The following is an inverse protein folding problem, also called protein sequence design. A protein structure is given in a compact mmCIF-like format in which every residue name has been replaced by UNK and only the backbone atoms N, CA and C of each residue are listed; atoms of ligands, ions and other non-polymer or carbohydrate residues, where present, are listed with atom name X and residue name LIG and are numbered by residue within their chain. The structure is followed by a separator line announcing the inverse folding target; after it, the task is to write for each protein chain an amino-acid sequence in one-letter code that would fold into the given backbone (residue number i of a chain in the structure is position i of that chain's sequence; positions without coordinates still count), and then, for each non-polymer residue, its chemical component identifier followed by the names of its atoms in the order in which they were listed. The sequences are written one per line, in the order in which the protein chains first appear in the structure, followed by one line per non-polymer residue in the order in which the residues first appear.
data_IF_741136566408
#
_entry.id   IF_741136566408
#
_cell.length_a   1.000
_cell.length_b   1.000
_cell.length_c   1.000
_cell.angle_alpha   90.00
_cell.angle_beta   90.00
_cell.angle_gamma   90.00
#
_symmetry.space_group_name_H-M   'P 1'
#
loop_
_entity.id
_entity.type
_entity.pdbx_description
1 polymer ?
#
# COMPACT_ATOMS: atom_id res chain seq x y z
N UNK A 1 -5.47 -4.21 -17.37
CA UNK A 1 -5.01 -2.89 -17.16
C UNK A 1 -6.50 -2.28 -17.96
N UNK A 2 -7.18 -1.13 -17.29
CA UNK A 2 -7.72 -0.32 -18.21
C UNK A 2 -7.63 1.08 -18.25
N UNK A 3 -7.16 1.52 -19.50
CA UNK A 3 -6.71 2.84 -19.50
C UNK A 3 -7.59 3.63 -20.87
N UNK A 4 -8.04 4.53 -19.99
CA UNK A 4 -9.25 5.51 -20.23
C UNK A 4 -10.43 4.41 -20.93
N UNK A 5 -10.78 4.03 -21.99
CA UNK A 5 -11.46 3.48 -22.77
C UNK A 5 -11.16 1.94 -22.98
N UNK A 6 -10.15 2.43 -22.88
CA UNK A 6 -8.96 0.48 -23.45
C UNK A 6 -8.80 -0.51 -22.32
N UNK A 7 -9.66 -1.52 -22.37
CA UNK A 7 -9.06 -2.87 -21.77
C UNK A 7 -7.77 -3.28 -22.69
N UNK A 8 -6.56 -3.43 -21.60
CA UNK A 8 -5.34 -3.77 -22.63
C UNK A 8 -5.04 -5.25 -21.07
N UNK A 9 -4.48 -6.19 -21.87
CA UNK A 9 -4.10 -7.05 -21.39
C UNK A 9 -2.27 -7.25 -21.35
N UNK A 10 -1.50 -7.06 -20.10
CA UNK A 10 -0.18 -6.66 -19.64
C UNK A 10 0.30 -8.34 -19.49
N UNK A 11 1.75 -8.06 -20.21
CA UNK A 11 2.75 -9.22 -19.97
C UNK A 11 3.57 -8.70 -19.03
N UNK A 12 4.51 -9.60 -18.43
CA UNK A 12 5.72 -9.26 -17.67
C UNK A 12 6.48 -8.29 -18.55
N UNK A 13 7.22 -6.93 -17.78
CA UNK A 13 8.02 -5.91 -18.16
C UNK A 13 7.27 -4.71 -19.01
N UNK A 14 5.77 -4.81 -18.89
CA UNK A 14 5.28 -3.98 -20.00
C UNK A 14 4.77 -2.99 -18.66
N UNK A 15 4.89 -1.18 -19.57
CA UNK A 15 4.77 -0.65 -18.34
C UNK A 15 3.38 -0.43 -18.35
N UNK A 16 3.25 0.41 -17.04
CA UNK A 16 1.87 0.93 -16.52
C UNK A 16 2.09 2.34 -16.59
N UNK A 17 1.00 2.97 -16.45
CA UNK A 17 0.78 4.93 -16.37
C UNK A 17 0.19 5.38 -14.99
N UNK A 18 0.57 6.51 -14.83
CA UNK A 18 -0.45 7.04 -14.12
C UNK A 18 -1.95 7.00 -14.52
N UNK A 19 -3.00 6.52 -13.50
CA UNK A 19 -4.62 6.27 -14.51
C UNK A 19 -4.82 5.51 -14.23
N UNK A 20 -4.12 4.12 -15.04
CA UNK A 20 -4.17 3.00 -15.64
C UNK A 20 -4.74 2.39 -13.96
N UNK A 21 -6.15 1.77 -14.12
CA UNK A 21 -6.64 0.99 -13.77
C UNK A 21 -6.26 -0.65 -13.46
N UNK A 22 -5.24 -1.16 -12.76
CA UNK A 22 -5.22 -2.69 -12.68
C UNK A 22 -5.63 -3.49 -12.16
N UNK A 23 -6.35 -3.87 -12.95
CA UNK A 23 -7.08 -5.76 -12.05
C UNK A 23 -6.26 -6.84 -12.11
N UNK A 24 -5.99 -7.29 -11.05
CA UNK A 24 -5.21 -8.55 -11.29
C UNK A 24 -6.09 -9.60 -11.48
N UNK A 25 -6.86 -9.95 -12.29
CA UNK A 25 -8.08 -11.10 -12.64
C UNK A 25 -7.58 -12.31 -12.07
N UNK A 26 -7.23 -13.34 -12.62
CA UNK A 26 -7.20 -14.55 -11.83
C UNK A 26 -5.98 -14.91 -10.91
N UNK A 27 -4.74 -13.72 -11.39
CA UNK A 27 -3.17 -13.93 -10.71
C UNK A 27 -2.80 -13.06 -10.04
N UNK A 28 -1.62 -13.05 -9.08
CA UNK A 28 -1.31 -11.88 -8.54
C UNK A 28 -0.43 -10.79 -9.35
N UNK A 29 -0.36 -9.38 -9.16
CA UNK A 29 0.54 -8.73 -10.23
C UNK A 29 1.51 -7.94 -9.39
N UNK A 30 3.10 -8.08 -9.27
CA UNK A 30 4.14 -6.88 -9.18
C UNK A 30 4.01 -5.93 -9.67
N UNK A 31 4.65 -4.94 -9.58
CA UNK A 31 4.46 -3.65 -9.77
C UNK A 31 5.94 -3.07 -9.22
N UNK A 32 7.39 -2.89 -10.06
CA UNK A 32 8.19 -2.55 -9.49
C UNK A 32 8.18 -0.99 -10.50
N UNK A 33 8.39 0.08 -9.29
CA UNK A 33 8.95 1.56 -9.51
C UNK A 33 10.16 2.03 -9.43
N UNK A 34 10.63 3.26 -10.42
CA UNK A 34 11.68 3.88 -10.36
C UNK A 34 12.60 3.89 -9.18
N UNK A 35 11.86 4.45 -8.09
CA UNK A 35 12.65 4.77 -6.57
C UNK A 35 12.57 3.20 -6.04
N UNK A 36 12.85 2.38 -6.35
CA UNK A 36 12.95 0.93 -5.85
C UNK A 36 11.82 0.20 -4.68
N UNK A 37 10.77 0.91 -4.63
CA UNK A 37 9.08 0.39 -3.83
C UNK A 37 8.77 -0.52 -5.01
N UNK A 38 8.47 -1.89 -4.27
CA UNK A 38 7.38 -2.83 -4.96
C UNK A 38 6.35 -2.87 -4.59
N UNK A 39 5.58 -3.53 -5.32
CA UNK A 39 4.04 -3.36 -4.94
C UNK A 39 3.56 -4.44 -5.25
N UNK A 40 2.54 -5.18 -4.32
CA UNK A 40 1.86 -6.38 -5.03
C UNK A 40 0.47 -6.89 -4.61
N UNK A 41 0.12 -6.87 -5.40
CA UNK A 41 -1.79 -7.47 -5.04
C UNK A 41 -2.15 -8.78 -6.00
N UNK A 42 -2.98 -9.55 -4.93
CA UNK A 42 -3.46 -10.49 -4.93
C UNK A 42 -4.32 -10.87 -6.48
N UNK A 43 -4.29 -11.70 -6.64
CA UNK A 43 -5.65 -12.25 -7.44
C UNK A 43 -7.18 -11.80 -6.99
N UNK A 44 -7.73 -10.93 -8.33
CA UNK A 44 -9.00 -10.43 -8.15
C UNK A 44 -8.87 -8.91 -6.90
N UNK A 45 -7.49 -8.70 -7.20
CA UNK A 45 -7.45 -7.23 -6.74
C UNK A 45 -7.77 -6.26 -7.42
N UNK A 46 -7.77 -4.54 -7.32
CA UNK A 46 -7.80 -3.78 -8.25
C UNK A 46 -7.37 -2.89 -7.71
N UNK A 47 -6.12 -1.63 -8.46
CA UNK A 47 -5.59 -0.65 -8.06
C UNK A 47 -5.47 0.39 -8.69
N UNK A 48 -5.05 1.53 -8.38
CA UNK A 48 -4.21 2.30 -9.41
C UNK A 48 -3.36 3.22 -8.73
N UNK A 49 -2.41 3.89 -9.34
CA UNK A 49 -1.31 4.87 -9.35
C UNK A 49 -1.77 6.36 -9.77
N UNK A 50 -2.13 6.88 -9.04
CA UNK A 50 -2.59 8.57 -9.32
C UNK A 50 -1.80 9.65 -8.92
N UNK A 51 -0.68 9.35 -8.75
CA UNK A 51 0.87 10.33 -8.38
C UNK A 51 2.16 9.31 -8.05
N UNK A 52 2.71 9.71 -8.63
CA UNK A 52 4.47 9.63 -9.08
C UNK A 52 5.33 10.30 -9.35
N UNK A 53 6.12 11.21 -8.52
CA UNK A 53 7.26 11.42 -8.49
C UNK A 53 8.42 11.23 -8.33
N UNK A 54 9.22 11.15 -8.86
CA UNK A 54 10.84 10.47 -8.48
C UNK A 54 11.63 10.78 -9.89
N UNK A 55 12.65 11.71 -9.12
CA UNK A 55 13.76 12.00 -9.72
C UNK A 55 15.26 11.65 -9.09
N UNK A 56 15.88 10.82 -10.02
CA UNK A 56 17.41 10.06 -9.22
C UNK A 56 18.08 11.17 -8.83
N UNK A 57 17.87 12.05 -9.61
CA UNK A 57 19.29 12.97 -9.20
C UNK A 57 18.96 13.91 -8.37
N UNK A 58 17.84 13.90 -7.62
CA UNK A 58 17.15 15.00 -6.73
C UNK A 58 16.43 13.92 -5.80
N UNK A 59 16.77 12.90 -4.98
CA UNK A 59 15.67 12.18 -4.19
C UNK A 59 15.63 13.11 -3.26
N UNK A 60 15.58 13.74 -2.78
CA UNK A 60 15.19 14.58 -1.66
C UNK A 60 13.59 15.15 -2.13
N UNK A 61 13.13 14.91 -3.46
CA UNK A 61 11.85 15.54 -4.08
C UNK A 61 11.13 14.33 -4.18
N UNK A 62 10.13 13.96 -3.38
CA UNK A 62 8.95 12.64 -4.74
C UNK A 62 8.14 12.54 -3.76
N UNK A 63 6.93 12.31 -5.03
CA UNK A 63 5.43 11.99 -3.93
C UNK A 63 5.26 10.65 -4.90
N UNK A 64 4.22 9.45 -3.96
CA UNK A 64 3.32 8.54 -4.51
C UNK A 64 2.33 8.83 -3.68
N UNK A 65 1.13 8.31 -4.31
CA UNK A 65 -0.24 7.67 -4.34
C UNK A 65 -0.51 6.10 -4.66
N UNK A 66 -0.62 5.72 -4.16
CA UNK A 66 -1.45 4.15 -5.02
C UNK A 66 -2.83 4.12 -4.16
N UNK A 67 -3.40 3.73 -4.93
CA UNK A 67 -4.90 3.18 -4.60
C UNK A 67 -5.42 2.08 -4.67
N UNK A 68 -5.35 0.99 -3.46
CA UNK A 68 -6.31 -0.26 -3.78
C UNK A 68 -7.32 -0.02 -3.25
N UNK A 69 -8.62 -0.08 -4.20
CA UNK A 69 -9.67 -0.17 -4.45
C UNK A 69 -10.33 -1.69 -3.84
N UNK A 70 -9.82 -2.11 -4.14
CA UNK A 70 -10.11 -3.62 -3.50
C UNK A 70 -8.57 -4.74 -3.23
N UNK A 71 -9.49 -5.91 -2.71
CA UNK A 71 -8.46 -6.59 -2.26
C UNK A 71 -7.07 -6.66 -1.12
N UNK A 72 -6.40 -7.84 -1.29
CA UNK A 72 -4.93 -8.23 -0.54
C UNK A 72 -4.01 -7.36 -1.15
N UNK A 73 -2.96 -6.62 -0.97
CA UNK A 73 -2.10 -5.97 -1.12
C UNK A 73 -0.70 -5.78 -0.42
N UNK A 74 0.76 -6.03 -0.64
CA UNK A 74 2.01 -5.69 0.06
C UNK A 74 2.85 -5.16 -1.21
N UNK A 75 3.87 -4.46 0.07
CA UNK A 75 4.75 -3.31 -0.25
C UNK A 75 5.69 -3.30 0.32
N UNK A 76 7.01 -3.19 -0.24
CA UNK A 76 8.53 -2.74 0.01
C UNK A 76 8.56 -1.38 0.04
N UNK A 77 8.49 -0.17 0.69
CA UNK A 77 8.93 1.39 0.20
C UNK A 77 9.97 1.31 -0.21
N UNK A 78 10.32 2.40 -0.90
CA UNK A 78 11.44 2.80 -1.70
C UNK A 78 12.08 4.10 -1.27
N UNK A 79 12.95 4.59 -2.36
CA UNK A 79 13.27 5.72 -1.80
C UNK A 79 12.53 7.23 -1.30
N UNK A 80 11.59 7.04 -2.52
CA UNK A 80 10.11 8.15 -1.80
C UNK A 80 9.74 8.58 -0.20
N UNK A 81 9.52 7.20 0.20
CA UNK A 81 9.14 6.96 1.43
C UNK A 81 9.96 7.50 2.83
N UNK A 82 11.10 7.83 2.10
CA UNK A 82 12.43 8.32 2.92
C UNK A 82 11.94 9.83 2.93
N UNK A 83 11.94 10.34 2.27
CA UNK A 83 11.69 12.08 1.61
C UNK A 83 11.01 12.84 2.51
N UNK A 84 9.79 11.71 3.50
CA UNK A 84 9.07 12.77 4.20
C UNK A 84 8.16 12.14 4.80
N UNK A 85 7.48 12.40 5.77
CA UNK A 85 6.29 11.80 6.36
C UNK A 85 5.02 11.39 5.72
N UNK A 86 4.55 12.03 4.41
CA UNK A 86 3.76 11.69 3.54
C UNK A 86 3.65 11.84 1.72
N UNK A 87 5.10 11.49 1.88
CA UNK A 87 5.61 11.63 0.60
C UNK A 87 5.12 10.33 0.03
N UNK A 88 4.85 9.23 0.28
CA UNK A 88 4.63 7.92 0.41
C UNK A 88 3.29 7.67 0.63
N UNK A 89 2.02 7.47 0.11
CA UNK A 89 0.68 7.16 0.62
C UNK A 89 -0.15 5.91 0.18
N UNK A 90 -0.52 5.26 0.44
CA UNK A 90 -1.02 4.07 -0.11
C UNK A 90 -2.53 4.12 0.77
N UNK A 91 -3.95 4.18 -0.50
CA UNK A 91 -5.33 4.70 -0.39
C UNK A 91 -6.47 3.39 -0.02
N UNK A 92 -7.06 3.19 0.59
CA UNK A 92 -8.11 2.08 0.22
C UNK A 92 -9.25 3.00 0.18
N UNK A 93 -10.80 2.35 0.19
CA UNK A 93 -12.12 2.51 0.03
C UNK A 93 -11.95 3.73 1.76
N UNK A 94 -11.54 3.51 3.00
CA UNK A 94 -11.81 3.64 4.40
C UNK A 94 -10.54 4.07 4.75
N UNK A 95 -9.54 3.91 5.05
CA UNK A 95 -7.90 4.80 5.67
C UNK A 95 -7.17 5.26 4.03
N UNK A 96 -5.90 5.97 4.93
CA UNK A 96 -5.03 6.54 3.96
C UNK A 96 -3.62 5.68 5.15
N UNK A 97 -2.69 5.10 4.55
CA UNK A 97 -1.51 4.86 5.09
C UNK A 97 -0.42 5.55 4.40
N UNK A 98 0.23 6.37 5.60
CA UNK A 98 1.61 7.11 5.05
C UNK A 98 2.67 6.54 5.99
N UNK A 99 3.68 6.37 5.15
CA UNK A 99 4.59 5.46 5.05
C UNK A 99 6.12 6.13 5.26
N UNK A 100 6.59 5.18 5.63
CA UNK A 100 8.22 5.64 6.49
C UNK A 100 9.06 3.73 6.34
N UNK A 101 9.90 3.81 5.25
CA UNK A 101 10.84 3.22 5.24
C UNK A 101 10.82 1.78 5.94
N UNK A 102 9.36 1.10 4.77
CA UNK A 102 9.15 -0.28 6.09
C UNK A 102 8.56 -1.26 4.40
N UNK A 103 8.07 -2.51 5.21
CA UNK A 103 6.96 -3.22 4.49
C UNK A 103 5.99 -2.92 4.95
N UNK A 104 4.20 -3.73 4.33
CA UNK A 104 3.47 -3.51 4.52
C UNK A 104 2.36 -4.74 4.02
N UNK A 105 1.92 -5.21 4.46
CA UNK A 105 0.40 -6.25 3.68
C UNK A 105 -0.39 -5.72 4.89
N UNK A 106 -1.83 -5.56 3.71
CA UNK A 106 -3.08 -5.53 4.12
C UNK A 106 -4.12 -5.65 3.41
N UNK A 107 -5.32 -5.52 3.41
CA UNK A 107 -6.31 -5.90 2.43
C UNK A 107 -7.56 -4.37 2.97
N UNK A 108 -8.01 -4.39 1.92
CA UNK A 108 -8.62 -3.40 1.19
C UNK A 108 -10.27 -4.21 1.03
N UNK A 109 -10.91 -3.78 1.50
CA UNK A 109 -12.29 -4.05 1.57
C UNK A 109 -13.44 -2.60 1.27
N UNK A 110 -14.67 -3.11 0.99
CA UNK A 110 -15.74 -1.80 1.12
C UNK A 110 -16.52 -1.34 2.40
N UNK A 111 -16.68 -0.33 2.29
CA UNK A 111 -16.97 0.42 3.85
C UNK A 111 -18.07 -0.71 4.47
N UNK A 112 -17.78 -0.94 5.60
CA UNK A 112 -18.62 -1.70 6.78
C UNK A 112 -18.25 -3.09 6.67
N UNK A 113 -16.88 -3.51 6.15
CA UNK A 113 -16.14 -4.73 6.07
C UNK A 113 -14.47 -4.31 6.87
N UNK A 114 -13.95 -5.56 6.98
CA UNK A 114 -12.68 -5.55 7.74
C UNK A 114 -11.75 -5.12 6.90
N UNK A 115 -10.68 -3.93 7.02
CA UNK A 115 -9.69 -4.04 6.33
C UNK A 115 -8.64 -3.48 7.30
N UNK A 116 -7.78 -4.51 6.92
CA UNK A 116 -6.70 -5.24 8.29
C UNK A 116 -5.39 -4.32 7.49
N UNK A 117 -4.31 -3.88 8.06
CA UNK A 117 -2.92 -2.97 8.02
C UNK A 117 -2.27 -4.11 9.07
N UNK A 118 -1.55 -4.41 8.54
CA UNK A 118 0.13 -4.89 9.31
C UNK A 118 1.72 -4.23 8.66
N UNK A 119 2.68 -3.86 9.91
CA UNK A 119 3.66 -3.49 9.48
C UNK A 119 4.59 -4.46 9.85
N UNK A 120 5.23 -5.16 8.49
CA UNK A 120 6.03 -6.12 8.30
C UNK A 120 7.23 -4.96 8.53
N UNK A 121 8.45 -6.27 9.30
CA UNK A 121 10.07 -5.70 9.54
C UNK A 121 10.68 -6.07 8.16
N UNK A 122 11.48 -5.36 7.65
CA UNK A 122 12.55 -5.27 6.33
C UNK A 122 13.42 -6.76 6.19
N UNK A 123 13.88 -6.95 5.23
CA UNK A 123 14.84 -8.29 5.19
C UNK A 123 15.27 -8.01 5.92
N UNK A 124 16.25 -7.01 6.49
CA UNK A 124 17.63 -6.39 7.20
C UNK A 124 16.72 -6.72 9.04
N UNK A 125 15.40 -7.13 9.10
CA UNK A 125 15.07 -6.96 10.28
C UNK A 125 14.79 -5.42 11.23
N UNK A 126 15.14 -4.72 10.77
CA UNK A 126 14.49 -3.64 10.88
C UNK A 126 13.09 -3.34 10.31
N UNK A 127 12.51 -2.24 11.00
CA UNK A 127 11.37 -1.56 11.03
C UNK A 127 11.11 -0.66 11.20
N UNK A 128 10.53 0.32 10.34
CA UNK A 128 10.34 1.71 10.06
C UNK A 128 8.15 2.02 10.54
N UNK A 129 8.19 2.56 9.93
CA UNK A 129 6.75 3.55 10.69
C UNK A 129 5.77 3.32 9.63
N UNK A 130 4.16 3.19 9.62
CA UNK A 130 3.37 3.61 9.27
C UNK A 130 2.67 4.69 10.20
N UNK A 131 1.66 5.67 9.89
CA UNK A 131 0.81 6.26 9.95
C UNK A 131 -0.41 5.61 9.41
N UNK A 132 -1.75 5.13 9.89
CA UNK A 132 -2.99 5.25 9.38
C UNK A 132 -4.07 5.97 9.61
N UNK A 133 -4.97 6.70 8.94
CA UNK A 133 -5.97 7.50 9.08
C UNK A 133 -6.94 7.03 8.26
N UNK A 134 -8.05 7.51 9.19
CA UNK A 134 -9.35 7.84 8.61
C UNK A 134 -10.32 9.11 8.88
N UNK A 135 -11.24 9.50 8.78
CA UNK A 135 -11.72 10.69 8.95
C UNK A 135 -12.30 10.88 10.67
N UNK A 136 -12.06 9.52 11.25
CA UNK A 136 -12.21 9.62 13.24
C UNK A 136 -10.84 9.21 13.89
N UNK A 137 -10.06 9.43 12.85
CA UNK A 137 -8.68 9.13 13.76
C UNK A 137 -7.49 8.64 13.03
N UNK A 138 -6.43 8.48 13.72
CA UNK A 138 -5.27 7.80 13.45
C UNK A 138 -4.15 7.25 14.27
N UNK A 139 -3.68 5.96 13.86
CA UNK A 139 -2.77 5.35 14.78
C UNK A 139 -1.88 5.03 14.33
N UNK A 140 -0.65 5.00 14.99
CA UNK A 140 0.64 4.82 14.54
C UNK A 140 1.02 3.00 14.71
N UNK A 141 1.29 2.91 13.86
CA UNK A 141 2.31 1.07 13.70
C UNK A 141 4.06 1.41 13.44
N UNK A 142 4.61 0.85 14.59
CA UNK A 142 6.03 0.70 14.77
C UNK A 142 6.57 -0.08 15.00
N UNK A 143 6.13 -1.22 15.46
CA UNK A 143 7.12 -2.48 15.87
C UNK A 143 6.38 -3.98 14.90
N UNK A 144 7.34 -4.27 14.36
CA UNK A 144 7.06 -5.95 13.30
C UNK A 144 5.98 -6.44 13.91
N UNK A 145 4.73 -6.58 13.11
CA UNK A 145 3.76 -7.69 13.09
C UNK A 145 3.01 -6.83 13.89
N UNK A 146 2.78 -5.61 14.22
CA UNK A 146 1.66 -4.50 14.79
C UNK A 146 0.30 -4.14 13.89
N UNK A 147 -0.71 -4.74 14.01
CA UNK A 147 -1.55 -4.39 13.16
C UNK A 147 -2.62 -3.44 14.08
N UNK A 148 -3.97 -3.11 12.65
CA UNK A 148 -5.10 -2.78 13.19
C UNK A 148 -6.17 -2.66 12.35
N UNK A 149 -7.36 -2.97 12.77
CA UNK A 149 -8.23 -3.00 11.59
C UNK A 149 -9.30 -1.94 11.77
N UNK A 150 -9.76 -1.41 10.27
CA UNK A 150 -10.76 -0.29 10.13
C UNK A 150 -12.02 -0.93 9.27
N UNK A 151 -12.72 -0.87 9.62
CA UNK A 151 -14.05 -1.22 9.01
C UNK A 151 -14.92 -0.37 8.59
N UNK A 152 -14.53 1.17 8.56
CA UNK A 152 -15.30 2.37 7.43
C UNK A 152 -14.95 3.44 8.18
N UNK A 153 -15.24 4.78 7.58
CA UNK A 153 -14.02 5.61 7.32
C UNK A 153 -14.58 6.50 8.62
N UNK A 154 -15.10 6.08 9.22
CA UNK A 154 -16.02 7.01 10.31
C UNK A 154 -15.98 6.30 11.90
N UNK A 155 -15.00 5.25 11.55
CA UNK A 155 -15.01 4.73 12.95
C UNK A 155 -13.53 4.76 13.35
N UNK A 156 -12.92 5.01 14.78
CA UNK A 156 -11.64 4.95 15.01
C UNK A 156 -10.75 3.40 14.88
N UNK A 157 -9.51 3.91 14.47
CA UNK A 157 -8.76 2.47 14.34
C UNK A 157 -8.84 1.91 15.08
N UNK A 158 -8.68 0.56 15.31
CA UNK A 158 -8.34 -0.21 16.66
C UNK A 158 -6.77 -0.20 16.94
N UNK A 159 -7.41 0.12 18.62
CA UNK A 159 -5.86 -0.56 18.96
C UNK A 159 -5.19 -1.38 18.44
N UNK A 160 -3.82 -0.88 18.09
CA UNK A 160 -3.02 -1.84 17.63
C UNK A 160 -2.25 -3.40 18.40
N UNK A 161 -2.37 -4.47 17.96
CA UNK A 161 -2.15 -5.55 18.86
C UNK A 161 -0.66 -5.76 17.65
N UNK A 162 0.36 -6.54 18.17
CA UNK A 162 0.91 -7.83 17.59
C UNK A 162 0.77 -8.83 17.20
N UNK A 163 0.31 -9.54 16.13
CA UNK A 163 0.12 -10.53 15.85
C UNK A 163 1.35 -11.54 15.99
N UNK A 164 0.74 -12.79 16.07
CA UNK A 164 1.60 -13.91 15.81
C UNK A 164 2.38 -14.09 14.51
N UNK A 165 3.85 -14.20 14.30
CA UNK A 165 4.38 -14.15 13.06
C UNK A 165 3.78 -14.97 11.90
N UNK A 166 3.42 -16.67 12.97
CA UNK A 166 3.03 -17.54 12.12
C UNK A 166 1.72 -17.49 11.24
N UNK A 167 0.67 -15.97 11.33
CA UNK A 167 -0.67 -15.69 10.78
C UNK A 167 -0.07 -14.67 9.96
N UNK A 168 0.50 -14.48 10.07
CA UNK A 168 0.47 -12.70 9.30
C UNK A 168 1.71 -13.62 8.04
N UNK A 169 2.38 -14.56 8.08
CA UNK A 169 2.80 -15.23 6.87
C UNK A 169 2.29 -16.50 6.14
N UNK A 170 0.94 -16.51 6.55
CA UNK A 170 0.37 -17.59 5.73
C UNK A 170 -0.52 -17.04 4.40
#
# INVERSE_FOLDING_TARGET
IQRGDQTLTLNEGDFIYLDDVINAGGTAVGIAFADETTMSVDPNSVMVIDDFVYDPENPTVGSMNANVLEGNFSFVSGQIAKTGSDAMKVTTPVLTIGVRGTQVAGKANTEGEDNEIVLLPNSDGTVGQIMIANQSGTVLLTKPYEATIITDAYTVPTVPVVLPKAEVLK
#
